data_IF_082193556382
#
_entry.id   IF_082193556382
#
_cell.length_a   1.000
_cell.length_b   1.000
_cell.length_c   1.000
_cell.angle_alpha   90.00
_cell.angle_beta   90.00
_cell.angle_gamma   90.00
#
_symmetry.space_group_name_H-M   'P 1'
#
loop_
_entity.id
_entity.type
_entity.pdbx_description
1 polymer ?
#
# COMPACT_ATOMS: atom_id res chain seq x y z
N UNK A 1 -6.77 6.49 16.86
CA UNK A 1 -5.72 5.53 17.52
C UNK A 1 -4.98 4.12 16.75
N UNK A 2 -4.34 4.17 16.70
CA UNK A 2 -3.14 2.80 16.04
C UNK A 2 -3.76 1.31 16.57
N UNK A 3 -3.74 1.35 18.18
CA UNK A 3 -4.08 0.57 18.70
C UNK A 3 -5.68 -0.27 18.71
N UNK A 4 -6.68 0.84 18.60
CA UNK A 4 -7.93 0.86 19.33
C UNK A 4 -8.44 1.00 17.58
N UNK A 5 -7.58 1.07 16.33
CA UNK A 5 -8.42 1.72 15.37
C UNK A 5 -9.94 0.47 14.84
N UNK A 6 -10.95 1.33 14.69
CA UNK A 6 -11.82 0.33 13.87
C UNK A 6 -11.23 -0.29 12.28
N UNK A 7 -11.06 0.87 11.48
CA UNK A 7 -10.94 0.39 9.80
C UNK A 7 -11.63 -0.79 9.63
N UNK A 8 -12.91 -0.66 9.88
CA UNK A 8 -13.61 -1.89 8.85
C UNK A 8 -13.35 -2.04 7.36
N UNK A 9 -12.56 -3.60 7.19
CA UNK A 9 -12.86 -4.11 5.75
C UNK A 9 -14.15 -3.59 4.97
N UNK A 10 -15.13 -3.22 5.37
CA UNK A 10 -16.26 -2.62 4.19
C UNK A 10 -16.17 -1.30 4.55
N UNK A 11 -15.37 -0.89 5.06
CA UNK A 11 -15.31 0.88 4.81
C UNK A 11 -14.21 1.07 3.93
N UNK A 12 -13.07 0.46 4.18
CA UNK A 12 -11.91 0.52 3.11
C UNK A 12 -12.44 0.40 1.72
N UNK A 13 -13.54 -1.11 1.53
CA UNK A 13 -14.46 -1.43 -0.12
C UNK A 13 -15.04 0.19 -0.30
N UNK A 14 -15.91 0.30 0.78
CA UNK A 14 -16.74 1.93 0.59
C UNK A 14 -15.92 3.23 -0.01
N UNK A 15 -14.66 3.09 0.62
CA UNK A 15 -13.66 3.90 -0.11
C UNK A 15 -13.14 4.16 -1.43
N UNK A 16 -12.95 2.88 -1.96
CA UNK A 16 -12.66 2.45 -3.12
C UNK A 16 -13.89 2.71 -4.45
N UNK A 17 -14.80 2.25 -3.72
CA UNK A 17 -16.14 2.63 -4.45
C UNK A 17 -16.66 4.38 -4.71
N UNK A 18 -16.00 4.66 -3.65
CA UNK A 18 -16.11 6.05 -3.60
C UNK A 18 -15.24 6.78 -4.65
N UNK A 19 -13.77 6.50 -4.18
CA UNK A 19 -13.00 7.28 -5.18
C UNK A 19 -13.30 7.08 -6.59
N UNK A 20 -13.32 5.44 -6.54
CA UNK A 20 -14.17 5.69 -8.23
C UNK A 20 -14.99 6.69 -8.96
N UNK A 21 -16.29 6.47 -8.46
CA UNK A 21 -17.19 7.87 -8.41
C UNK A 21 -16.68 8.88 -8.70
N UNK A 22 -15.62 9.52 -8.15
CA UNK A 22 -15.18 11.06 -7.67
C UNK A 22 -14.59 11.45 -9.22
N UNK A 23 -13.59 10.05 -9.38
CA UNK A 23 -12.69 9.84 -10.78
C UNK A 23 -13.62 9.74 -12.12
N UNK A 24 -14.74 9.52 -12.05
CA UNK A 24 -15.89 9.28 -12.75
C UNK A 24 -15.90 10.84 -13.48
N UNK A 25 -16.22 11.59 -11.92
CA UNK A 25 -16.76 13.11 -12.07
C UNK A 25 -15.64 13.87 -12.86
N UNK A 26 -14.53 13.88 -12.03
CA UNK A 26 -13.20 14.55 -12.42
C UNK A 26 -12.18 13.43 -12.03
N UNK A 27 -11.31 13.41 -13.27
CA UNK A 27 -9.89 12.82 -13.23
C UNK A 27 -8.54 13.60 -12.91
N UNK A 28 -8.78 13.65 -11.01
CA UNK A 28 -8.07 13.79 -10.28
C UNK A 28 -7.48 13.07 -9.72
N UNK A 29 -5.94 12.90 -9.89
CA UNK A 29 -5.03 11.58 -9.40
C UNK A 29 -5.44 11.47 -7.73
N UNK A 30 -6.07 12.30 -6.50
CA UNK A 30 -5.99 12.10 -5.29
C UNK A 30 -6.71 11.44 -4.99
N UNK A 31 -7.63 11.31 -5.96
CA UNK A 31 -8.90 9.73 -6.03
C UNK A 31 -8.33 8.42 -6.29
N UNK A 32 -7.27 8.56 -7.19
CA UNK A 32 -6.50 7.51 -7.63
C UNK A 32 -5.22 7.00 -6.99
N UNK A 33 -4.90 8.10 -5.88
CA UNK A 33 -4.36 8.19 -4.96
C UNK A 33 -4.63 7.02 -3.54
N UNK A 34 -6.00 7.78 -3.10
CA UNK A 34 -6.94 7.03 -2.02
C UNK A 34 -6.87 5.68 -2.82
N UNK A 35 -7.45 5.24 -3.63
CA UNK A 35 -8.13 4.15 -4.38
C UNK A 35 -7.17 3.17 -4.33
N UNK A 36 -5.75 3.45 -4.72
CA UNK A 36 -4.51 2.75 -4.65
C UNK A 36 -4.26 1.97 -3.41
N UNK A 37 -4.23 3.45 -2.64
CA UNK A 37 -3.66 3.04 -0.86
C UNK A 37 -4.76 2.19 -0.68
N UNK A 38 -5.78 2.54 -0.96
CA UNK A 38 -7.04 1.20 0.52
C UNK A 38 -6.79 0.43 -0.55
N UNK A 39 -6.84 0.18 -1.43
CA UNK A 39 -6.69 -1.75 -2.65
C UNK A 39 -5.53 -1.97 -1.47
N UNK A 40 -4.42 -1.37 -1.68
CA UNK A 40 -3.22 -2.82 -1.63
C UNK A 40 -3.16 -2.47 -0.11
N UNK A 41 -3.65 -1.97 0.64
CA UNK A 41 -3.09 -2.03 2.10
C UNK A 41 -5.18 -2.41 2.93
N UNK A 42 -5.58 -1.32 2.85
CA UNK A 42 -6.82 -1.46 4.06
C UNK A 42 -7.74 -2.54 3.60
N UNK A 43 -7.72 -2.77 2.26
CA UNK A 43 -8.69 -4.14 1.62
C UNK A 43 -8.12 -5.30 1.48
N UNK A 44 -6.97 -5.43 1.33
CA UNK A 44 -5.98 -6.61 1.35
C UNK A 44 -5.99 -7.28 2.62
N UNK A 45 -5.41 -6.30 3.58
CA UNK A 45 -5.33 -6.68 5.11
C UNK A 45 -6.33 -7.30 5.60
N UNK A 46 -7.43 -7.19 4.80
CA UNK A 46 -8.69 -7.91 5.49
C UNK A 46 -8.91 -9.40 5.23
N UNK A 47 -8.14 -9.88 4.58
CA UNK A 47 -8.33 -11.63 4.19
C UNK A 47 -6.83 -11.65 4.11
N UNK A 48 -6.34 -13.61 4.59
CA UNK A 48 -5.43 -13.80 4.66
C UNK A 48 -5.00 -14.43 3.21
N UNK A 49 -3.94 -15.00 2.94
CA UNK A 49 -3.27 -14.69 1.45
C UNK A 49 -3.67 -16.13 0.96
N UNK A 50 -4.16 -17.17 2.14
CA UNK A 50 -4.87 -17.79 1.57
C UNK A 50 -6.23 -17.79 0.50
N UNK A 51 -6.65 -17.30 1.29
CA UNK A 51 -8.34 -16.54 1.21
C UNK A 51 -9.20 -17.45 2.31
N UNK A 52 -8.62 -18.09 3.24
CA UNK A 52 -9.50 -18.65 4.03
C UNK A 52 -10.48 -18.05 5.35
N UNK A 53 -9.53 -17.13 5.76
CA UNK A 53 -9.34 -16.16 6.85
C UNK A 53 -9.87 -14.93 6.60
N UNK A 54 -10.26 -13.74 7.29
CA UNK A 54 -10.98 -12.49 7.72
C UNK A 54 -10.36 -11.85 8.15
N UNK A 55 -10.53 -10.73 8.05
CA UNK A 55 -10.17 -9.78 9.32
C UNK A 55 -11.69 -8.66 9.13
N UNK A 56 -12.16 -8.62 10.31
CA UNK A 56 -13.76 -7.32 10.19
C UNK A 56 -12.62 -5.88 10.35
N UNK A 57 -11.86 -6.19 11.38
CA UNK A 57 -11.13 -4.55 12.30
C UNK A 57 -9.82 -4.90 11.78
N UNK A 58 -8.79 -3.78 10.92
CA UNK A 58 -7.80 -4.00 10.54
C UNK A 58 -7.36 -2.83 11.67
N UNK A 59 -6.18 -3.32 12.28
CA UNK A 59 -5.79 -2.21 13.41
C UNK A 59 -4.21 -1.66 12.68
N UNK A 60 -3.52 -0.83 12.97
CA UNK A 60 -2.10 -0.26 13.01
C UNK A 60 -1.28 -0.66 14.17
N UNK A 61 -1.53 -1.10 15.50
CA UNK A 61 -0.75 -1.96 16.23
C UNK A 61 -1.97 -2.66 16.90
N UNK A 62 -1.05 -3.80 17.20
CA UNK A 62 -1.40 -5.11 17.64
C UNK A 62 -0.54 -5.55 19.00
N UNK A 63 -0.86 -5.83 20.11
CA UNK A 63 -0.48 -6.45 21.18
C UNK A 63 -1.50 -7.65 21.41
N UNK A 64 -1.20 -8.74 21.12
CA UNK A 64 -2.30 -10.21 21.67
C UNK A 64 -2.88 -9.83 23.28
N UNK A 65 -1.63 -9.96 23.51
CA UNK A 65 -2.32 -9.83 25.28
C UNK A 65 -3.62 -8.64 25.67
N UNK A 66 -2.90 -7.54 25.08
CA UNK A 66 -3.88 -6.22 25.59
C UNK A 66 -5.34 -6.42 24.85
N UNK A 67 -5.51 -7.36 23.41
CA UNK A 67 -6.56 -7.61 22.36
C UNK A 67 -7.34 -8.81 23.19
N UNK A 68 -6.62 -9.48 24.32
CA UNK A 68 -7.47 -10.49 25.62
C UNK A 68 -8.00 -10.08 26.72
N UNK A 69 -7.27 -8.86 27.04
CA UNK A 69 -7.68 -8.71 28.71
C UNK A 69 -8.05 -7.09 28.41
N UNK A 70 -7.91 -6.35 27.64
CA UNK A 70 -8.68 -4.85 27.68
C UNK A 70 -9.53 -4.85 27.00
N UNK A 71 -10.91 -5.23 27.54
CA UNK A 71 -12.33 -4.71 26.60
C UNK A 71 -12.32 -3.82 25.83
N UNK A 72 -11.40 -2.66 25.82
CA UNK A 72 -11.56 -1.44 24.95
C UNK A 72 -11.26 -1.96 23.49
N UNK A 73 -10.14 -3.08 23.32
CA UNK A 73 -9.89 -3.56 22.54
C UNK A 73 -10.23 -4.77 21.92
N UNK A 74 -11.61 -5.25 23.00
CA UNK A 74 -11.75 -6.98 21.89
C UNK A 74 -12.17 -6.67 20.84
N UNK A 75 -12.78 -5.96 20.00
CA UNK A 75 -12.92 -5.58 18.90
C UNK A 75 -11.94 -6.29 18.14
N UNK A 76 -10.61 -5.89 18.55
CA UNK A 76 -9.41 -6.22 17.52
C UNK A 76 -9.01 -8.02 17.74
N UNK A 77 -9.29 -8.38 16.57
CA UNK A 77 -8.55 -9.63 16.95
C UNK A 77 -7.00 -9.87 16.22
N UNK A 78 -6.14 -10.50 16.91
CA UNK A 78 -4.68 -10.55 16.70
C UNK A 78 -4.59 -11.69 15.60
N UNK A 79 -5.44 -12.38 15.35
CA UNK A 79 -5.52 -13.34 14.03
C UNK A 79 -6.90 -12.99 13.53
N UNK A 80 -6.81 -13.47 12.10
CA UNK A 80 -7.75 -13.50 10.71
C UNK A 80 -9.11 -14.68 11.55
N UNK A 81 -10.04 -14.84 11.39
CA UNK A 81 -11.03 -15.64 11.90
C UNK A 81 -11.75 -15.85 10.10
N UNK A 82 -12.26 -17.51 10.51
CA UNK A 82 -12.79 -17.79 9.16
C UNK A 82 -13.97 -17.31 8.60
N UNK A 83 -15.04 -16.87 9.81
CA UNK A 83 -16.34 -16.33 9.87
C UNK A 83 -16.66 -15.52 10.97
N UNK A 84 -17.90 -14.51 11.38
CA UNK A 84 -17.92 -13.86 12.14
C UNK A 84 -19.50 -13.76 11.72
N UNK A 85 -20.01 -13.19 13.23
CA UNK A 85 -21.05 -13.12 13.05
C UNK A 85 -22.56 -12.74 12.20
N UNK A 86 -21.89 -11.50 11.95
CA UNK A 86 -22.10 -10.47 10.91
C UNK A 86 -20.95 -10.30 9.90
N UNK A 87 -20.65 -11.58 8.43
CA UNK A 87 -20.31 -11.89 7.54
C UNK A 87 -20.25 -11.29 6.57
N UNK A 88 -20.16 -9.86 6.18
CA UNK A 88 -19.88 -8.65 5.32
C UNK A 88 -19.03 -8.51 4.83
N UNK A 89 -17.73 -9.07 5.51
CA UNK A 89 -16.57 -8.94 4.99
C UNK A 89 -16.18 -9.85 3.57
N UNK A 90 -16.07 -11.17 3.91
CA UNK A 90 -15.92 -12.01 3.12
C UNK A 90 -16.12 -11.53 2.03
N UNK A 91 -17.92 -11.76 1.68
CA UNK A 91 -18.23 -11.64 0.07
C UNK A 91 -17.80 -10.23 -0.47
N UNK A 92 -17.94 -8.83 0.95
CA UNK A 92 -17.35 -7.71 -0.10
C UNK A 92 -15.74 -7.29 -0.32
N UNK A 93 -15.13 -8.20 0.37
CA UNK A 93 -13.65 -8.35 -0.30
C UNK A 93 -13.89 -9.03 -1.63
N UNK A 94 -14.15 -10.22 -2.06
CA UNK A 94 -14.72 -10.99 -2.86
C UNK A 94 -14.85 -10.13 -4.13
N UNK A 95 -16.25 -9.57 -3.75
CA UNK A 95 -17.01 -9.15 -4.97
C UNK A 95 -15.53 -8.12 -5.61
N UNK A 96 -15.11 -7.27 -4.98
CA UNK A 96 -14.15 -6.02 -5.19
C UNK A 96 -12.84 -6.55 -5.65
N UNK A 97 -12.29 -7.79 -5.65
CA UNK A 97 -11.16 -8.24 -6.36
C UNK A 97 -11.92 -8.78 -7.43
N UNK A 98 -12.70 -9.39 -7.36
CA UNK A 98 -13.32 -10.17 -8.48
C UNK A 98 -13.16 -9.19 -9.76
N UNK A 99 -13.47 -7.89 -9.31
CA UNK A 99 -14.23 -7.01 -10.01
C UNK A 99 -12.85 -5.67 -10.24
N UNK A 100 -11.83 -5.93 -9.99
CA UNK A 100 -10.56 -4.81 -10.07
C UNK A 100 -10.50 -4.16 -11.16
N UNK A 101 -10.01 -4.89 -12.18
CA UNK A 101 -10.46 -4.35 -13.42
C UNK A 101 -11.43 -3.20 -13.91
N UNK A 102 -12.51 -3.10 -13.51
CA UNK A 102 -13.54 -2.47 -13.44
C UNK A 102 -12.82 -0.71 -12.72
N UNK A 103 -11.89 -1.01 -11.88
CA UNK A 103 -11.36 0.77 -11.31
C UNK A 103 -10.58 0.94 -11.55
N UNK A 104 -9.24 -0.19 -12.14
CA UNK A 104 -8.10 0.06 -12.95
C UNK A 104 -8.04 0.98 -13.54
N UNK A 105 -9.46 1.39 -14.52
CA UNK A 105 -9.65 1.90 -16.10
C UNK A 105 -10.67 2.64 -16.10
N UNK A 106 -10.34 4.00 -16.88
CA UNK A 106 -11.94 4.21 -17.05
C UNK A 106 -11.57 4.77 -18.86
N UNK A 107 -12.89 5.13 -19.45
CA UNK A 107 -12.56 5.58 -20.98
C UNK A 107 -14.09 7.22 -20.92
N UNK A 108 -12.99 7.95 -22.12
CA UNK A 108 -14.08 8.85 -22.41
C UNK A 108 -13.79 9.01 -24.14
N UNK A 109 -14.50 9.36 -24.78
CA UNK A 109 -14.85 9.03 -26.30
C UNK A 109 -13.58 9.10 -27.06
N UNK A 110 -12.31 9.81 -26.77
CA UNK A 110 -11.25 10.08 -27.12
C UNK A 110 -10.12 9.50 -26.30
N UNK A 111 -10.18 9.18 -24.87
CA UNK A 111 -9.45 8.97 -24.00
C UNK A 111 -9.26 7.82 -23.11
N UNK A 112 -8.54 7.05 -23.09
CA UNK A 112 -8.31 6.12 -21.83
C UNK A 112 -7.56 6.79 -20.91
N UNK A 113 -7.59 6.20 -19.56
CA UNK A 113 -7.44 6.24 -18.36
C UNK A 113 -6.85 5.24 -17.68
N UNK A 114 -5.80 5.07 -16.91
CA UNK A 114 -4.83 4.22 -16.28
C UNK A 114 -4.85 5.07 -15.09
N UNK A 115 -5.77 4.47 -14.04
CA UNK A 115 -5.64 4.62 -13.00
C UNK A 115 -5.33 3.83 -11.32
N UNK A 116 -5.10 2.52 -12.13
CA UNK A 116 -3.91 1.41 -11.47
C UNK A 116 -3.27 0.87 -12.13
N UNK A 117 -1.99 0.38 -12.01
CA UNK A 117 -0.96 -0.09 -12.82
C UNK A 117 -0.96 -1.84 -12.59
N UNK A 118 -2.36 -2.16 -13.08
CA UNK A 118 -2.43 -3.86 -13.09
C UNK A 118 -2.45 -4.25 -14.45
N UNK A 119 -2.09 -5.47 -14.91
CA UNK A 119 -1.42 -5.86 -16.27
C UNK A 119 -3.34 -6.17 -16.69
N UNK A 120 -3.35 -5.52 -17.89
CA UNK A 120 -4.61 -5.56 -18.36
C UNK A 120 -4.21 -5.61 -20.33
N UNK A 121 -5.75 -6.34 -21.13
CA UNK A 121 -5.36 -6.23 -22.62
C UNK A 121 -7.19 -5.24 -22.15
N UNK A 122 -7.24 -4.05 -23.16
CA UNK A 122 -8.16 -3.37 -23.04
C UNK A 122 -8.90 -2.83 -24.24
N UNK A 123 -10.01 -2.98 -24.78
CA UNK A 123 -10.69 -2.78 -26.51
C UNK A 123 -11.55 -1.90 -26.16
N UNK A 124 -11.04 -1.00 -27.09
CA UNK A 124 -11.75 0.52 -27.21
C UNK A 124 -12.02 1.13 -28.37
N UNK A 125 -13.49 1.43 -28.65
CA UNK A 125 -13.33 1.92 -30.29
C UNK A 125 -13.08 3.08 -30.21
N UNK A 126 -12.09 3.78 -30.99
CA UNK A 126 -12.46 5.25 -31.57
C UNK A 126 -12.43 5.72 -32.88
N UNK A 127 -13.62 6.37 -32.96
CA UNK A 127 -14.20 6.74 -34.68
C UNK A 127 -14.24 5.78 -35.59
N UNK A 128 -14.96 4.58 -34.81
CA UNK A 128 -15.54 3.47 -35.21
C UNK A 128 -14.51 2.48 -35.71
N UNK A 129 -12.87 2.58 -35.18
CA UNK A 129 -11.70 1.61 -35.41
C UNK A 129 -11.28 0.87 -34.18
N UNK A 130 -10.87 -0.28 -34.20
CA UNK A 130 -10.91 -0.41 -32.75
C UNK A 130 -9.24 -0.37 -32.44
N UNK A 131 -9.38 -0.13 -31.22
CA UNK A 131 -8.14 0.19 -30.49
C UNK A 131 -7.62 -0.52 -29.04
N UNK A 132 -6.31 -1.72 -29.69
CA UNK A 132 -5.88 -2.78 -28.34
C UNK A 132 -5.27 -2.05 -27.68
N UNK A 133 -4.96 -1.46 -26.24
CA UNK A 133 -4.34 -0.97 -25.74
C UNK A 133 -3.64 -2.56 -24.42
N UNK A 134 -2.71 -3.17 -24.46
CA UNK A 134 -1.69 -3.97 -23.28
C UNK A 134 -1.33 -2.91 -22.42
N UNK A 135 -1.15 -3.65 -21.46
CA UNK A 135 -0.31 -2.80 -19.99
C UNK A 135 0.12 -4.33 -19.26
N UNK A 136 1.57 -4.19 -19.54
CA UNK A 136 2.25 -5.10 -18.85
C UNK A 136 3.01 -4.34 -17.68
N UNK A 137 3.01 -4.76 -16.74
CA UNK A 137 3.22 -3.69 -15.20
C UNK A 137 4.05 -5.06 -13.94
N UNK A 138 4.84 -4.49 -13.50
CA UNK A 138 5.63 -5.26 -12.43
C UNK A 138 4.90 -4.81 -10.93
N UNK A 139 3.95 -3.79 -10.98
CA UNK A 139 3.57 -3.72 -9.47
C UNK A 139 2.71 -4.49 -8.93
N UNK A 140 2.91 -4.21 -7.65
CA UNK A 140 3.35 -3.28 -6.53
C UNK A 140 4.80 -3.21 -6.21
N UNK A 141 5.58 -3.66 -6.92
CA UNK A 141 7.13 -4.71 -6.43
C UNK A 141 8.45 -3.83 -7.70
N UNK A 142 7.99 -3.58 -8.45
CA UNK A 142 8.76 -2.77 -9.56
C UNK A 142 7.89 -1.52 -10.27
N UNK A 143 8.15 -0.07 -10.35
CA UNK A 143 7.66 0.99 -11.13
C UNK A 143 7.88 0.48 -12.60
N UNK A 144 8.09 -0.27 -12.88
CA UNK A 144 8.20 -0.68 -14.81
C UNK A 144 6.84 -0.94 -15.50
N UNK A 145 6.55 -0.02 -16.09
CA UNK A 145 5.17 -0.25 -16.92
C UNK A 145 4.93 0.06 -18.34
N UNK A 146 5.01 -1.43 -19.02
CA UNK A 146 5.02 -1.07 -20.20
C UNK A 146 3.68 -0.77 -21.22
N UNK A 147 3.05 -0.07 -21.55
CA UNK A 147 2.03 0.00 -22.64
C UNK A 147 2.26 -0.44 -24.16
N UNK A 148 1.72 -1.11 -24.60
CA UNK A 148 1.41 -1.34 -26.10
C UNK A 148 0.23 -0.96 -26.86
N UNK A 149 0.37 -0.30 -27.77
CA UNK A 149 -0.92 0.07 -28.46
C UNK A 149 -1.19 -0.49 -30.10
N UNK A 150 -2.08 -1.06 -30.18
CA UNK A 150 -2.37 -1.56 -31.59
C UNK A 150 -3.82 -1.22 -32.17
N UNK A 151 -3.56 -1.32 -33.31
CA UNK A 151 -4.94 -1.22 -34.55
C UNK A 151 -5.74 0.43 -34.42
N UNK A 152 -5.44 1.54 -33.88
CA UNK A 152 -6.30 3.09 -34.04
C UNK A 152 -5.84 3.92 -35.19
N UNK A 153 -4.90 3.88 -35.89
CA UNK A 153 -4.51 4.87 -36.65
C UNK A 153 -5.09 6.22 -36.70
N UNK A 154 -5.72 6.77 -35.60
CA UNK A 154 -6.59 7.50 -35.41
C UNK A 154 -5.81 8.80 -34.28
N UNK A 155 -6.51 9.45 -34.07
CA UNK A 155 -5.70 10.56 -32.85
C UNK A 155 -6.49 10.06 -31.48
N UNK A 156 -5.97 9.75 -30.37
CA UNK A 156 -6.70 9.30 -29.18
C UNK A 156 -5.39 9.31 -27.79
N UNK A 157 -5.82 9.98 -26.94
CA UNK A 157 -5.53 10.00 -25.82
C UNK A 157 -4.97 9.09 -24.72
N UNK A 158 -3.92 8.69 -24.62
CA UNK A 158 -3.70 7.60 -23.20
C UNK A 158 -3.45 8.32 -21.69
N UNK A 159 -4.12 8.81 -20.97
CA UNK A 159 -3.82 8.92 -19.57
C UNK A 159 -3.49 8.31 -18.44
N UNK A 160 -2.21 8.49 -18.31
CA UNK A 160 -1.17 8.32 -17.02
C UNK A 160 -1.99 8.78 -15.50
N UNK A 161 -2.02 7.67 -14.52
CA UNK A 161 -2.38 8.49 -12.96
C UNK A 161 -0.68 8.82 -12.49
N UNK A 162 -0.35 9.65 -12.05
CA UNK A 162 0.97 10.39 -11.52
C UNK A 162 0.92 9.80 -9.95
N UNK A 163 0.94 8.74 -9.33
CA UNK A 163 0.66 8.71 -7.81
C UNK A 163 1.62 9.75 -7.30
N UNK A 164 0.81 10.15 -6.15
CA UNK A 164 1.64 10.91 -4.83
C UNK A 164 3.25 10.44 -5.28
N UNK A 165 3.79 9.50 -4.52
CA UNK A 165 4.78 9.35 -4.44
C UNK A 165 6.14 9.03 -5.68
N UNK A 166 5.26 9.03 -6.71
CA UNK A 166 5.93 8.82 -8.26
C UNK A 166 6.16 9.73 -9.01
N UNK A 167 6.26 10.62 -8.38
CA UNK A 167 6.64 12.50 -9.19
C UNK A 167 7.74 12.40 -10.05
N UNK A 168 8.64 12.08 -9.20
CA UNK A 168 10.50 11.70 -10.39
C UNK A 168 10.16 10.23 -11.45
N UNK A 169 9.15 10.00 -12.26
CA UNK A 169 8.75 9.40 -13.06
C UNK A 169 9.57 9.60 -14.57
N UNK A 170 9.93 8.33 -14.98
CA UNK A 170 10.78 8.75 -16.27
C UNK A 170 9.96 7.82 -17.62
N UNK A 171 9.35 8.44 -18.30
CA UNK A 171 8.95 7.84 -19.73
C UNK A 171 9.22 8.12 -20.82
N UNK A 172 9.46 7.06 -21.86
CA UNK A 172 10.11 6.95 -23.28
C UNK A 172 9.29 6.18 -24.12
N UNK A 173 9.75 6.29 -25.23
CA UNK A 173 8.98 5.77 -26.49
C UNK A 173 7.56 6.37 -27.09
N UNK A 174 7.92 7.42 -26.58
CA UNK A 174 6.68 8.99 -27.18
C UNK A 174 6.87 9.55 -28.37
N UNK A 175 7.79 9.53 -28.98
CA UNK A 175 8.05 10.13 -30.37
C UNK A 175 6.62 10.89 -31.12
N UNK A 176 6.72 11.81 -31.40
CA UNK A 176 5.23 12.97 -32.24
C UNK A 176 4.26 12.73 -31.06
N UNK A 177 4.07 12.54 -29.65
CA UNK A 177 3.20 12.57 -29.06
C UNK A 177 3.29 14.27 -28.78
N UNK A 178 1.95 14.75 -28.41
CA UNK A 178 1.59 15.88 -27.08
C UNK A 178 1.63 15.09 -25.85
N UNK A 179 2.35 16.32 -24.87
CA UNK A 179 2.35 15.48 -23.65
C UNK A 179 1.43 16.63 -23.04
N UNK A 180 0.77 16.53 -21.97
CA UNK A 180 0.09 17.79 -21.11
C UNK A 180 0.20 16.98 -20.04
N UNK A 181 0.22 17.44 -18.49
CA UNK A 181 -0.11 17.31 -17.11
C UNK A 181 -1.02 17.55 -16.84
N UNK A 182 -2.12 17.36 -16.19
CA UNK A 182 -3.49 18.20 -15.63
C UNK A 182 -3.85 16.95 -14.38
N UNK A 183 -4.30 17.59 -13.18
CA UNK A 183 -4.79 17.01 -12.24
C UNK A 183 -3.64 15.68 -11.41
N UNK A 184 -2.24 15.55 -12.08
CA UNK A 184 -1.21 14.75 -11.68
C UNK A 184 -2.04 13.26 -12.85
N UNK A 185 -2.22 13.74 -14.02
CA UNK A 185 -2.41 12.84 -14.69
C UNK A 185 -1.05 13.28 -16.21
N UNK A 186 -0.91 12.66 -16.67
CA UNK A 186 0.04 12.41 -17.91
C UNK A 186 -0.76 12.22 -18.97
N UNK A 187 -1.03 12.87 -19.57
CA UNK A 187 -2.18 12.82 -21.11
C UNK A 187 -1.29 13.03 -22.01
N UNK A 188 -0.77 11.56 -22.88
CA UNK A 188 0.00 11.26 -23.96
C UNK A 188 -0.94 11.17 -25.45
N UNK A 189 -1.33 11.85 -26.12
CA UNK A 189 -2.18 12.09 -27.01
C UNK A 189 -1.32 11.97 -28.39
N UNK A 190 -1.45 11.39 -29.13
CA UNK A 190 -1.19 10.76 -30.19
C UNK A 190 -1.88 10.12 -31.73
N UNK A 191 -1.65 10.50 -33.03
CA UNK A 191 -1.77 9.40 -34.10
C UNK A 191 -1.14 7.95 -33.87
N UNK A 192 -1.92 6.74 -33.51
CA UNK A 192 -0.92 5.66 -33.04
C UNK A 192 -0.88 5.15 -34.39
N UNK A 193 0.03 4.72 -34.38
CA UNK A 193 0.53 3.65 -35.26
C UNK A 193 -0.23 2.06 -35.38
N UNK A 194 -0.14 1.42 -35.66
CA UNK A 194 -0.12 -0.12 -35.94
C UNK A 194 0.20 -0.62 -34.84
N UNK A 195 1.68 -0.52 -34.08
CA UNK A 195 2.33 -1.22 -32.65
C UNK A 195 3.06 -0.17 -32.50
N UNK A 196 2.88 0.60 -31.30
CA UNK A 196 3.46 1.20 -30.80
C UNK A 196 3.77 0.85 -29.21
N UNK A 197 4.68 1.54 -28.61
CA UNK A 197 5.17 1.32 -26.79
C UNK A 197 5.06 2.70 -26.32
N UNK A 198 4.95 2.79 -24.63
CA UNK A 198 5.21 3.98 -24.09
C UNK A 198 5.67 2.70 -22.78
N UNK A 199 7.05 3.38 -22.41
CA UNK A 199 7.49 2.82 -21.25
C UNK A 199 7.33 4.04 -20.50
N UNK A 200 7.04 3.55 -19.49
CA UNK A 200 6.62 4.19 -17.86
C UNK A 200 7.86 3.77 -16.79
N UNK A 201 8.16 4.29 -16.27
CA UNK A 201 9.03 4.00 -14.99
C UNK A 201 9.00 4.54 -13.75
N UNK A 202 8.13 4.22 -12.64
CA UNK A 202 8.24 5.07 -11.45
C UNK A 202 9.14 4.65 -10.62
N UNK A 203 9.78 5.74 -9.89
CA UNK A 203 11.00 5.30 -8.55
C UNK A 203 9.85 4.87 -7.63
N UNK A 204 10.61 3.33 -7.09
CA UNK A 204 10.21 2.72 -5.62
C UNK A 204 11.11 2.37 -4.65
N UNK A 205 11.38 3.99 -4.50
CA UNK A 205 12.11 4.23 -3.14
C UNK A 205 11.43 3.75 -1.90
N UNK A 206 12.19 3.66 -1.15
CA UNK A 206 11.68 3.35 0.89
C UNK A 206 11.44 4.61 1.05
N UNK A 207 10.70 5.48 1.56
CA UNK A 207 10.11 6.72 2.05
C UNK A 207 9.42 6.12 3.58
N UNK A 208 10.32 7.22 4.40
CA UNK A 208 9.85 7.19 5.96
C UNK A 208 8.97 8.43 6.21
N UNK A 209 7.14 8.09 6.23
CA UNK A 209 6.15 8.91 6.63
C UNK A 209 6.24 9.41 7.81
N UNK A 210 6.04 11.13 7.76
CA UNK A 210 5.67 11.70 9.29
C UNK A 210 4.04 11.91 8.95
N UNK A 211 3.19 11.70 10.69
CA UNK A 211 2.03 12.05 10.32
C UNK A 211 1.99 13.52 10.54
N UNK A 212 0.94 14.02 10.20
CA UNK A 212 0.64 15.48 10.42
C UNK A 212 0.30 15.82 11.84
N UNK A 213 1.51 16.79 12.60
CA UNK A 213 1.42 16.96 14.16
C UNK A 213 0.01 17.13 14.72
N UNK A 214 -0.99 17.20 15.02
CA UNK A 214 -2.09 17.31 15.01
C UNK A 214 -2.77 15.57 15.44
N UNK A 215 -2.04 14.61 15.05
CA UNK A 215 -2.45 13.16 14.90
C UNK A 215 -1.52 12.73 15.87
N UNK A 216 -1.96 13.14 17.38
CA UNK A 216 -1.71 12.82 18.54
C UNK A 216 -0.48 11.86 18.28
N UNK A 217 -1.00 10.42 18.40
CA UNK A 217 -0.87 9.12 18.31
C UNK A 217 0.20 8.61 17.93
N UNK A 218 0.72 9.60 16.98
CA UNK A 218 1.77 9.41 15.76
C UNK A 218 3.10 10.22 15.88
N UNK A 219 2.70 10.97 16.49
CA UNK A 219 4.12 12.11 17.13
C UNK A 219 5.30 10.80 17.01
N UNK A 220 6.41 11.78 17.09
CA UNK A 220 7.49 10.82 17.15
C UNK A 220 7.80 9.76 16.41
N UNK A 221 6.62 9.24 15.50
CA UNK A 221 6.77 8.07 14.88
C UNK A 221 7.12 7.97 13.12
N UNK A 222 7.34 7.26 12.39
CA UNK A 222 7.23 6.98 10.96
C UNK A 222 7.03 5.59 10.48
N UNK A 223 5.89 5.83 9.49
CA UNK A 223 5.70 4.86 8.95
C UNK A 223 6.47 4.51 7.66
N UNK A 224 6.70 3.20 7.39
CA UNK A 224 7.54 2.88 6.30
C UNK A 224 6.57 2.60 4.88
N UNK A 225 6.66 3.23 3.77
CA UNK A 225 6.19 3.12 2.49
C UNK A 225 6.96 3.30 1.83
N UNK A 226 6.67 1.98 0.50
CA UNK A 226 7.60 1.73 -0.95
C UNK A 226 6.49 1.34 -1.81
N UNK A 227 6.71 2.42 -2.39
CA UNK A 227 5.33 2.47 -3.57
C UNK A 227 3.83 2.79 -2.91
N UNK A 228 3.02 1.82 -3.59
CA UNK A 228 1.75 1.89 -2.84
C UNK A 228 1.90 1.24 -1.61
N UNK A 229 2.80 0.72 -1.22
CA UNK A 229 2.76 -0.27 -0.05
C UNK A 229 3.10 0.54 1.45
N UNK A 230 1.95 0.47 2.25
CA UNK A 230 2.27 0.63 3.84
C UNK A 230 3.23 -0.85 4.41
N UNK A 231 3.84 -0.79 5.22
CA UNK A 231 4.67 -1.25 5.37
C UNK A 231 4.55 -1.85 7.22
N UNK A 232 4.68 -2.43 8.01
CA UNK A 232 4.64 -3.29 9.23
C UNK A 232 5.62 -3.82 9.86
N UNK A 233 5.82 -3.95 10.96
CA UNK A 233 6.60 -5.02 11.69
C UNK A 233 5.89 -5.75 12.25
N UNK A 234 6.39 -7.19 12.57
CA UNK A 234 5.62 -8.29 13.08
C UNK A 234 7.00 -8.68 13.98
N UNK A 235 6.17 -9.11 15.07
CA UNK A 235 7.25 -9.64 16.12
C UNK A 235 7.96 -11.58 16.29
N UNK A 236 7.40 -11.94 15.23
CA UNK A 236 8.18 -13.05 14.37
C UNK A 236 9.40 -12.21 13.32
N UNK A 237 9.12 -11.80 13.15
CA UNK A 237 10.66 -10.63 12.31
C UNK A 237 11.36 -10.20 13.41
N UNK A 238 11.22 -9.46 14.91
CA UNK A 238 11.83 -8.41 15.11
C UNK A 238 11.69 -8.96 17.24
N UNK A 239 11.49 -9.81 17.21
CA UNK A 239 11.33 -10.30 18.88
C UNK A 239 10.23 -9.08 19.07
N UNK A 240 9.40 -9.87 20.66
CA UNK A 240 8.78 -8.88 21.23
C UNK A 240 8.78 -8.11 21.78
N UNK A 241 7.77 -7.11 21.76
CA UNK A 241 8.14 -5.87 22.55
C UNK A 241 8.50 -4.71 21.39
N UNK A 242 7.59 -4.89 20.41
CA UNK A 242 7.63 -3.53 19.05
C UNK A 242 7.57 -2.45 19.38
N UNK A 243 7.10 -1.83 20.57
CA UNK A 243 7.00 -0.41 21.19
C UNK A 243 8.24 -0.31 21.68
N UNK A 244 9.27 -0.86 21.66
CA UNK A 244 10.23 -0.61 22.38
C UNK A 244 11.66 -0.41 21.15
N UNK A 245 11.43 -0.76 19.73
CA UNK A 245 11.93 -0.62 18.52
C UNK A 245 11.40 1.14 18.05
N UNK A 246 13.07 1.75 17.83
CA UNK A 246 13.05 2.49 16.74
C UNK A 246 14.18 2.93 15.77
N UNK A 247 13.29 3.46 14.64
CA UNK A 247 14.31 3.87 13.65
C UNK A 247 15.46 4.71 13.36
N UNK A 248 16.81 4.49 13.56
CA UNK A 248 17.80 5.75 13.80
C UNK A 248 18.15 6.87 12.15
N UNK A 249 18.91 7.75 12.92
CA UNK A 249 18.51 9.00 12.07
C UNK A 249 18.67 9.20 10.48
N UNK A 250 20.00 8.03 10.19
CA UNK A 250 20.56 7.87 9.02
C UNK A 250 20.28 6.47 8.43
N UNK A 251 19.22 5.74 9.10
CA UNK A 251 18.48 4.40 9.11
C UNK A 251 19.34 3.66 7.32
N UNK A 252 20.21 2.75 7.03
CA UNK A 252 20.56 1.87 5.85
C UNK A 252 19.20 1.33 5.85
N UNK A 253 18.68 1.48 4.13
CA UNK A 253 17.65 0.92 3.40
C UNK A 253 18.24 0.02 2.67
N UNK A 254 17.45 -1.33 3.21
CA UNK A 254 17.21 -2.52 2.04
C UNK A 254 16.20 -2.70 1.27
N UNK A 255 15.91 -3.60 0.37
CA UNK A 255 14.59 -4.14 -0.25
C UNK A 255 15.18 -5.41 -0.69
N UNK A 256 14.42 -6.42 0.25
CA UNK A 256 14.64 -7.81 -0.05
C UNK A 256 13.48 -8.28 -1.07
N UNK A 257 13.21 -9.54 -1.64
CA UNK A 257 12.46 -10.80 -2.07
C UNK A 257 12.42 -11.57 -0.72
N UNK A 258 11.25 -11.64 -0.23
CA UNK A 258 11.16 -12.99 0.96
C UNK A 258 9.64 -13.87 0.61
N UNK A 259 10.08 -15.00 0.81
CA UNK A 259 8.66 -15.74 1.13
C UNK A 259 7.85 -15.01 2.47
N UNK A 260 6.24 -14.61 2.59
CA UNK A 260 5.74 -14.54 3.31
C UNK A 260 4.41 -15.65 3.25
N UNK A 261 4.93 -16.75 4.05
CA UNK A 261 3.23 -18.25 4.23
C UNK A 261 3.03 -18.46 1.97
N UNK A 262 4.32 -19.04 1.89
CA UNK A 262 4.27 -18.64 0.41
C UNK A 262 3.82 -18.24 -0.61
N UNK A 263 3.91 -17.18 -0.20
CA UNK A 263 3.58 -15.72 -1.60
C UNK A 263 5.55 -14.81 -1.75
N UNK A 264 5.44 -14.65 -2.38
CA UNK A 264 6.78 -13.94 -2.44
C UNK A 264 6.44 -12.49 -2.98
N UNK A 265 7.42 -11.30 -1.92
CA UNK A 265 7.06 -9.61 -1.50
C UNK A 265 8.27 -9.72 -1.38
N UNK A 266 8.17 -8.12 -1.70
CA UNK A 266 9.08 -7.11 -1.36
C UNK A 266 9.16 -6.77 -0.36
N UNK A 267 10.36 -7.26 1.04
CA UNK A 267 10.43 -7.07 1.97
C UNK A 267 10.97 -5.54 2.18
N UNK A 268 11.53 -4.79 3.51
CA UNK A 268 12.31 -3.67 4.24
C UNK A 268 12.83 -4.03 5.18
N UNK A 269 14.40 -4.05 4.73
CA UNK A 269 15.09 -3.87 6.24
C UNK A 269 15.34 -2.61 6.13
N UNK A 270 15.91 -2.02 7.68
CA UNK A 270 16.02 -0.75 8.10
C UNK A 270 17.24 -1.19 9.31
N UNK A 271 17.84 -0.28 9.48
CA UNK A 271 19.21 -0.22 10.45
C UNK A 271 17.95 0.70 11.48
N UNK A 272 18.17 0.31 13.02
CA UNK A 272 17.36 0.32 14.04
C UNK A 272 17.52 0.36 15.44
N UNK A 273 16.92 0.68 16.37
CA UNK A 273 17.27 0.12 17.92
C UNK A 273 16.54 -0.41 18.66
N UNK A 274 16.60 -1.58 19.36
CA UNK A 274 16.07 -1.90 20.38
C UNK A 274 16.33 -1.30 21.75
N UNK A 275 14.99 -0.62 22.43
CA UNK A 275 15.30 0.51 24.01
C UNK A 275 15.87 -1.33 24.79
N UNK A 276 16.96 -1.46 25.43
CA UNK A 276 17.22 -2.61 26.56
C UNK A 276 17.14 -1.89 27.84
N UNK A 277 16.08 -2.49 28.88
CA UNK A 277 16.05 -1.72 30.15
C UNK A 277 17.26 -2.62 30.80
N UNK A 278 18.44 -2.04 31.07
CA UNK A 278 19.28 -3.29 32.20
C UNK A 278 18.48 -3.02 33.85
N UNK A 279 17.69 -3.68 33.41
CA UNK A 279 16.74 -3.67 35.01
C UNK A 279 17.45 -4.89 35.74
N UNK A 280 18.22 -4.17 36.69
CA UNK A 280 18.56 -5.02 38.05
C UNK A 280 17.24 -5.20 38.78
N UNK A 281 17.47 -6.69 39.52
CA UNK A 281 16.21 -7.51 40.10
C UNK A 281 15.19 -6.60 40.88
N UNK A 282 16.06 -5.10 41.17
CA UNK A 282 15.18 -4.15 42.35
C UNK A 282 14.92 -3.27 41.15
N UNK A 283 15.08 -3.15 40.40
CA UNK A 283 14.56 -1.89 39.39
C UNK A 283 13.03 -1.93 39.63
N UNK A 284 13.05 -0.23 40.19
CA UNK A 284 11.14 -0.05 40.08
C UNK A 284 10.79 0.54 39.24
N UNK A 285 9.04 0.33 39.27
CA UNK A 285 8.14 0.64 37.96
C UNK A 285 8.74 1.88 37.10
N UNK A 286 9.07 3.05 38.01
CA UNK A 286 9.57 3.87 37.59
C UNK A 286 11.06 4.76 38.00
N UNK A 287 12.05 4.74 36.81
CA UNK A 287 13.25 5.04 37.33
C UNK A 287 13.84 6.64 35.98
N UNK A 288 15.01 7.39 36.91
CA UNK A 288 15.30 8.25 35.99
C UNK A 288 15.76 7.57 34.74
N UNK A 289 15.12 8.67 33.98
CA UNK A 289 15.95 8.81 32.52
C UNK A 289 17.20 8.33 32.50
N UNK A 290 17.71 7.10 31.86
CA UNK A 290 19.28 6.82 31.05
C UNK A 290 19.25 7.14 29.20
N UNK A 291 19.94 7.51 28.70
CA UNK A 291 20.31 8.35 27.88
C UNK A 291 21.47 7.22 26.91
N UNK A 292 21.08 5.92 27.76
CA UNK A 292 21.50 4.95 27.09
C UNK A 292 20.86 4.35 25.98
N UNK A 293 21.40 4.45 25.20
CA UNK A 293 20.74 3.90 23.00
C UNK A 293 20.70 2.55 23.68
N UNK A 294 20.09 1.92 22.82
CA UNK A 294 19.26 0.83 23.20
C UNK A 294 20.58 -0.17 22.21
N UNK A 295 20.23 -1.53 21.96
CA UNK A 295 20.98 -2.35 20.95
C UNK A 295 20.64 -2.02 19.53
N UNK A 296 21.70 -2.09 18.81
CA UNK A 296 22.01 -2.01 17.38
C UNK A 296 20.98 -3.47 16.80
N UNK A 297 20.17 -2.91 15.87
CA UNK A 297 19.62 -4.24 15.46
C UNK A 297 18.84 -3.94 13.74
N UNK A 298 18.39 -4.51 12.59
CA UNK A 298 18.03 -4.86 11.72
C UNK A 298 16.46 -4.92 11.77
N UNK A 299 15.45 -3.60 11.44
CA UNK A 299 13.68 -3.89 11.47
C UNK A 299 13.57 -4.30 10.42
N UNK A 300 12.73 -5.45 10.31
CA UNK A 300 12.66 -6.40 9.35
C UNK A 300 11.02 -5.89 8.93
N UNK A 301 10.81 -5.37 8.13
CA UNK A 301 9.36 -4.75 7.45
C UNK A 301 8.61 -5.78 6.60
N UNK A 302 7.27 -5.61 6.68
CA UNK A 302 6.84 -6.76 5.93
C UNK A 302 5.40 -5.68 5.05
N UNK A 303 5.02 -5.90 3.58
CA UNK A 303 3.56 -5.39 3.69
C UNK A 303 2.80 -5.16 4.60
N UNK A 304 2.26 -4.59 4.39
CA UNK A 304 0.87 -4.24 5.66
C UNK A 304 0.28 -5.33 5.69
N UNK A 305 -0.76 -5.47 4.44
CA UNK A 305 -1.73 -6.34 3.92
C UNK A 305 -1.06 -8.18 4.77
N UNK A 306 -0.20 -8.14 4.04
CA UNK A 306 0.69 -9.53 4.64
C UNK A 306 0.89 -9.77 6.13
N UNK A 307 0.35 -9.51 7.24
CA UNK A 307 0.44 -9.58 8.55
C UNK A 307 -0.32 -10.33 8.76
N UNK A 308 -0.07 -11.25 10.16
CA UNK A 308 -1.07 -12.15 10.55
C UNK A 308 -1.06 -13.25 9.69
N UNK A 309 -0.36 -13.82 8.98
CA UNK A 309 -0.22 -14.50 8.14
C UNK A 309 0.92 -16.12 8.29
N UNK A 310 1.43 -15.72 9.61
CA UNK A 310 2.19 -16.49 10.24
C UNK A 310 1.99 -16.86 11.92
N UNK A 311 0.95 -16.66 11.88
CA UNK A 311 0.71 -17.03 13.94
C UNK A 311 -0.02 -15.45 14.42
N UNK A 312 -0.55 -15.69 15.16
CA UNK A 312 -0.85 -14.88 16.83
C UNK A 312 0.68 -14.06 17.22
N UNK A 313 0.99 -12.96 16.70
CA UNK A 313 2.17 -12.23 17.30
C UNK A 313 2.25 -10.83 17.35
N UNK A 314 3.08 -9.36 17.87
CA UNK A 314 2.39 -8.60 17.96
C UNK A 314 2.59 -7.97 16.29
N UNK A 315 2.23 -6.58 16.43
CA UNK A 315 2.38 -5.71 14.88
C UNK A 315 2.25 -4.05 15.19
N UNK A 316 3.44 -3.62 14.43
CA UNK A 316 3.14 -2.28 14.44
C UNK A 316 3.77 -1.98 12.96
N UNK A 317 2.24 -1.00 12.46
CA UNK A 317 2.98 -0.14 11.48
C UNK A 317 3.87 1.46 11.81
N UNK A 318 3.45 2.33 12.77
CA UNK A 318 3.81 3.27 13.18
C UNK A 318 5.24 3.24 13.79
N UNK A 319 6.45 3.40 13.75
CA UNK A 319 7.72 2.85 14.15
C UNK A 319 8.13 4.04 15.19
N UNK A 320 8.65 4.30 16.66
CA UNK A 320 9.35 5.44 16.65
C UNK A 320 10.34 5.62 16.04
N UNK A 321 10.81 6.87 15.65
CA UNK A 321 11.88 7.35 15.46
C UNK A 321 13.09 8.43 16.19
N UNK A 322 14.56 7.87 16.30
CA UNK A 322 15.48 8.84 16.75
C UNK A 322 15.55 9.98 16.08
N UNK A 323 15.35 11.26 17.07
CA UNK A 323 15.77 12.39 16.88
C UNK A 323 17.11 12.79 16.98
#
# INVERSE_FOLDING_TARGET
PNDTAYAETCASVGLVFFARRMLQIRPDAQYADVMERVLYNGVLSGMALDGKSFFYVNPLEVVPEACHRDERKSHVKPVRQKWFGCACCPPNVARLLSSVGSYAYTEKEDTIFIHLYIGAILKKQINGKEMEVKIQSEFPWNGKVNVYVKGVREVCTIAFHIPEWGEAYQLSKINGATIKVKERYLYVTKKWEEEEEIHLQFPMEVRLIEANPFVRENIGKNAVMRGPLVYCLEEVDNGSSLHLLSIVKDAEVKTMYRDIAGVTMVCVELSGRKQVAKLKENTPLYYDADDKRGEQIQLQYIPYYAWANRGENEMQVWTRRET
#
